data_IF_591504833307
#
_entry.id   IF_591504833307
#
_cell.length_a   1.000
_cell.length_b   1.000
_cell.length_c   1.000
_cell.angle_alpha   90.00
_cell.angle_beta   90.00
_cell.angle_gamma   90.00
#
_symmetry.space_group_name_H-M   'P 1'
#
loop_
_entity.id
_entity.type
_entity.pdbx_description
1 polymer ?
#
# COMPACT_ATOMS: atom_id res chain seq x y z
N UNK A 1 15.53 -1.24 32.13
CA UNK A 1 14.84 -1.78 30.86
C UNK A 1 15.66 -2.87 30.25
N UNK A 2 17.08 -2.68 29.96
CA UNK A 2 17.83 -3.82 29.40
C UNK A 2 17.80 -4.94 30.28
N UNK A 3 18.33 -4.78 31.13
CA UNK A 3 18.14 -6.29 32.04
C UNK A 3 16.85 -6.72 32.62
N UNK A 4 15.64 -5.88 32.60
CA UNK A 4 14.51 -6.86 32.64
C UNK A 4 14.05 -7.77 31.42
N UNK A 5 14.99 -7.40 30.19
CA UNK A 5 14.66 -8.63 29.26
C UNK A 5 15.53 -9.70 29.14
N UNK A 6 16.32 -9.54 29.92
CA UNK A 6 17.78 -11.36 29.83
C UNK A 6 16.80 -12.23 31.00
N UNK A 7 16.74 -13.11 30.57
CA UNK A 7 16.61 -14.31 30.85
C UNK A 7 17.40 -15.01 31.18
N UNK A 8 17.84 -14.93 32.62
CA UNK A 8 18.67 -15.72 33.49
C UNK A 8 18.97 -17.15 33.24
N UNK A 9 17.87 -17.79 33.13
CA UNK A 9 17.88 -19.19 33.08
C UNK A 9 18.45 -19.50 31.95
N UNK A 10 18.37 -19.24 30.74
CA UNK A 10 19.26 -19.41 29.81
C UNK A 10 20.64 -18.96 29.46
N UNK A 11 21.49 -20.07 29.05
CA UNK A 11 23.19 -19.99 29.29
C UNK A 11 23.26 -19.49 28.19
N UNK A 12 24.01 -17.84 27.80
CA UNK A 12 24.64 -17.35 26.94
C UNK A 12 25.17 -18.02 25.69
N UNK A 13 25.97 -18.91 25.80
CA UNK A 13 26.70 -20.28 25.56
C UNK A 13 26.13 -21.03 24.59
N UNK A 14 25.23 -21.27 24.52
CA UNK A 14 23.72 -22.13 24.15
C UNK A 14 23.12 -21.28 22.91
N UNK A 15 22.30 -20.42 23.75
CA UNK A 15 21.12 -19.47 23.12
C UNK A 15 21.31 -18.06 23.55
N UNK A 16 22.27 -17.02 22.87
CA UNK A 16 22.59 -15.53 23.60
C UNK A 16 20.93 -14.62 22.84
N UNK A 17 20.03 -15.30 21.79
CA UNK A 17 19.65 -14.62 21.91
C UNK A 17 18.01 -14.91 23.17
N UNK A 18 17.84 -15.83 23.09
CA UNK A 18 16.95 -16.07 24.31
C UNK A 18 17.34 -15.63 25.50
N UNK A 19 18.64 -15.93 26.02
CA UNK A 19 19.24 -14.93 27.01
C UNK A 19 19.08 -13.58 27.02
N UNK A 20 19.69 -12.74 25.88
CA UNK A 20 19.31 -11.69 25.35
C UNK A 20 17.17 -10.35 25.67
N UNK A 21 16.77 -11.84 24.48
CA UNK A 21 15.89 -11.30 25.15
C UNK A 21 14.68 -12.00 25.22
N UNK A 22 14.63 -12.96 25.71
CA UNK A 22 13.63 -13.79 26.35
C UNK A 22 12.92 -13.23 27.20
N UNK A 23 13.45 -12.38 28.83
CA UNK A 23 12.61 -12.07 30.05
C UNK A 23 11.39 -11.05 28.90
N UNK A 24 11.52 -9.65 27.62
CA UNK A 24 11.44 -9.72 27.27
C UNK A 24 10.10 -10.06 26.41
N UNK A 25 10.23 -11.47 25.80
CA UNK A 25 9.55 -12.52 24.88
C UNK A 25 8.15 -13.10 25.99
N UNK A 26 8.69 -13.13 27.02
CA UNK A 26 7.51 -13.91 28.29
C UNK A 26 7.05 -12.55 28.72
N UNK A 27 7.40 -11.51 28.57
CA UNK A 27 6.51 -10.48 29.12
C UNK A 27 5.19 -9.73 28.14
N UNK A 28 5.88 -10.35 26.84
CA UNK A 28 5.28 -9.27 25.59
C UNK A 28 4.79 -10.88 24.82
N UNK A 29 3.93 -11.66 25.13
CA UNK A 29 3.23 -12.70 24.21
C UNK A 29 3.15 -11.94 22.84
N UNK A 30 2.80 -12.76 21.92
CA UNK A 30 2.51 -12.66 20.63
C UNK A 30 0.79 -12.73 20.93
N UNK A 31 -0.03 -11.34 20.64
CA UNK A 31 -1.42 -11.30 20.24
C UNK A 31 -1.86 -11.88 19.27
N UNK A 32 -3.28 -12.05 19.25
CA UNK A 32 -3.52 -12.79 17.93
C UNK A 32 -4.04 -12.00 16.76
N UNK A 33 -4.22 -10.59 17.05
CA UNK A 33 -4.07 -9.75 15.84
C UNK A 33 -2.73 -9.25 15.27
N UNK A 34 -1.84 -10.08 15.61
CA UNK A 34 -0.71 -9.80 14.83
C UNK A 34 0.01 -11.31 15.00
N UNK A 35 0.81 -11.48 13.42
CA UNK A 35 1.95 -12.13 13.27
C UNK A 35 3.09 -12.85 13.51
N UNK A 36 3.74 -11.45 14.13
CA UNK A 36 4.86 -11.15 14.86
C UNK A 36 4.81 -9.60 15.66
N UNK A 37 5.48 -9.64 16.76
CA UNK A 37 5.51 -8.58 17.57
C UNK A 37 7.28 -8.98 18.20
N UNK A 38 7.63 -7.46 17.85
CA UNK A 38 8.59 -6.84 18.42
C UNK A 38 8.05 -5.75 19.42
N UNK A 39 10.03 -4.97 19.53
CA UNK A 39 9.70 -3.63 20.51
C UNK A 39 9.18 -2.40 19.80
N UNK A 40 9.48 -2.70 18.16
CA UNK A 40 8.75 -1.27 17.51
C UNK A 40 7.48 -2.03 17.22
N UNK A 41 6.88 -2.94 17.30
CA UNK A 41 4.90 -3.34 17.53
C UNK A 41 4.89 -2.50 18.73
N UNK A 42 5.13 -2.50 19.92
CA UNK A 42 4.90 -2.18 21.17
C UNK A 42 5.15 -0.62 20.85
N UNK A 43 6.13 0.00 20.45
CA UNK A 43 6.43 1.27 20.77
C UNK A 43 4.71 2.01 19.39
N UNK A 44 4.69 1.17 18.14
CA UNK A 44 3.54 1.38 17.52
C UNK A 44 2.05 1.37 18.27
N UNK A 45 1.66 0.34 18.87
CA UNK A 45 0.58 0.69 19.61
C UNK A 45 0.27 1.34 20.65
N UNK A 46 1.66 1.87 21.09
CA UNK A 46 1.50 3.47 22.53
C UNK A 46 1.31 4.48 21.31
N UNK A 47 2.26 4.65 20.12
CA UNK A 47 1.43 6.08 19.64
C UNK A 47 0.19 5.37 18.89
N UNK A 48 -0.17 4.50 18.19
CA UNK A 48 -1.91 4.40 17.66
C UNK A 48 -2.77 4.71 18.95
N UNK A 49 -2.35 4.24 20.32
CA UNK A 49 -3.78 4.92 21.50
C UNK A 49 -3.66 6.31 21.17
N UNK A 50 -2.40 7.37 21.87
CA UNK A 50 -2.13 8.58 21.75
C UNK A 50 -3.07 9.28 20.22
N UNK A 51 -2.68 8.56 19.21
CA UNK A 51 -3.41 9.25 17.85
C UNK A 51 -4.79 8.70 18.22
N UNK A 52 -4.88 7.49 19.06
CA UNK A 52 -6.73 7.51 19.19
C UNK A 52 -7.30 8.73 20.11
N UNK A 53 -6.18 8.85 21.49
CA UNK A 53 -6.74 9.91 21.84
C UNK A 53 -6.90 11.30 21.48
N UNK A 54 -6.02 11.82 20.69
CA UNK A 54 -6.47 13.16 19.82
C UNK A 54 -7.35 13.00 18.75
N UNK A 55 -7.99 12.31 18.11
CA UNK A 55 -8.93 12.21 17.24
C UNK A 55 -10.14 12.32 17.46
N UNK A 56 -10.20 11.17 18.47
CA UNK A 56 -11.26 10.89 19.76
C UNK A 56 -11.82 12.71 20.19
N UNK A 57 -10.67 13.09 21.04
CA UNK A 57 -10.61 14.21 21.68
C UNK A 57 -11.26 15.22 20.93
N UNK A 58 -10.84 15.63 19.60
CA UNK A 58 -11.64 16.20 18.69
C UNK A 58 -13.07 16.44 19.05
N UNK A 59 -13.79 15.47 18.96
CA UNK A 59 -15.29 15.21 18.98
C UNK A 59 -15.43 15.67 20.70
N UNK A 60 -14.96 16.17 21.77
CA UNK A 60 -14.83 16.66 23.29
C UNK A 60 -15.05 17.94 22.78
N UNK A 61 -14.18 18.63 22.10
CA UNK A 61 -13.84 20.19 21.71
C UNK A 61 -14.86 20.60 20.48
N UNK A 62 -16.34 20.49 20.26
CA UNK A 62 -16.82 21.04 19.48
C UNK A 62 -16.27 22.14 18.84
N UNK A 63 -16.12 22.96 19.35
CA UNK A 63 -15.54 24.56 19.24
C UNK A 63 -14.04 24.69 18.14
N UNK A 64 -13.20 23.28 18.49
CA UNK A 64 -12.00 23.43 17.66
C UNK A 64 -12.21 22.78 16.35
N UNK A 65 -13.73 22.04 16.17
CA UNK A 65 -13.99 21.30 15.03
C UNK A 65 -14.99 22.06 14.01
N UNK A 66 -14.54 23.47 13.71
CA UNK A 66 -15.20 24.37 12.85
C UNK A 66 -15.42 24.31 11.81
N UNK A 67 -16.35 24.46 11.49
CA UNK A 67 -16.96 23.88 9.57
C UNK A 67 -16.15 23.85 8.82
N UNK A 68 -15.74 22.62 8.00
CA UNK A 68 -14.59 22.88 6.81
C UNK A 68 -13.36 23.03 7.23
N UNK A 69 -12.78 22.79 8.42
CA UNK A 69 -11.97 22.93 9.19
C UNK A 69 -11.31 21.09 8.83
N UNK A 70 -9.66 20.91 9.18
CA UNK A 70 -8.90 19.85 8.83
C UNK A 70 -9.41 19.09 9.98
N UNK A 71 -9.69 19.48 11.39
CA UNK A 71 -9.96 18.56 12.29
C UNK A 71 -11.34 18.21 12.34
N UNK A 72 -12.27 18.55 11.56
CA UNK A 72 -13.82 18.07 11.35
C UNK A 72 -13.23 17.17 10.73
N UNK A 73 -12.49 17.27 9.33
CA UNK A 73 -12.39 16.10 8.29
C UNK A 73 -11.96 15.08 9.07
N UNK A 74 -10.65 15.19 9.71
CA UNK A 74 -10.53 14.08 10.53
C UNK A 74 -11.07 13.45 11.44
N UNK A 75 -12.07 13.64 12.21
CA UNK A 75 -13.17 13.29 13.03
C UNK A 75 -14.26 12.73 12.42
N UNK A 76 -14.22 13.37 11.26
CA UNK A 76 -15.60 12.74 11.10
C UNK A 76 -15.54 11.79 9.77
N UNK A 77 -14.50 11.62 9.15
CA UNK A 77 -13.82 10.37 8.49
C UNK A 77 -13.23 9.42 9.53
N UNK A 78 -13.07 9.53 10.89
CA UNK A 78 -12.94 8.55 12.06
C UNK A 78 -14.34 7.68 12.40
N UNK A 79 -15.27 8.62 12.57
CA UNK A 79 -16.73 8.30 12.82
C UNK A 79 -17.43 7.52 12.07
N UNK A 80 -16.90 7.57 10.81
CA UNK A 80 -17.94 6.54 9.53
C UNK A 80 -17.14 5.53 9.49
N UNK A 81 -15.87 5.85 9.62
CA UNK A 81 -14.90 4.59 9.86
C UNK A 81 -15.69 3.45 10.92
N UNK A 82 -16.08 4.14 11.88
CA UNK A 82 -16.88 3.20 13.20
C UNK A 82 -18.03 2.82 12.73
N UNK A 83 -18.66 3.44 11.85
CA UNK A 83 -20.22 3.16 11.81
C UNK A 83 -20.75 2.16 10.71
N UNK A 84 -20.47 0.95 11.49
CA UNK A 84 -20.52 -0.18 10.85
C UNK A 84 -22.11 -0.54 10.35
N UNK A 85 -22.86 -0.04 11.27
CA UNK A 85 -24.69 -0.18 10.63
C UNK A 85 -24.29 0.75 9.08
N UNK A 86 -24.38 1.42 8.75
CA UNK A 86 -23.51 2.43 7.47
C UNK A 86 -23.13 1.50 6.25
N UNK A 87 -22.46 1.12 7.13
CA UNK A 87 -20.91 0.35 5.74
C UNK A 87 -22.13 -1.30 5.29
N UNK A 88 -22.72 -1.81 6.25
CA UNK A 88 -23.32 -2.85 5.82
C UNK A 88 -24.64 -2.29 5.15
N UNK A 89 -25.65 -1.44 5.81
CA UNK A 89 -26.47 -0.92 4.77
C UNK A 89 -25.93 -0.64 3.60
N UNK A 90 -24.96 -0.10 3.15
CA UNK A 90 -24.18 0.68 1.77
C UNK A 90 -23.73 -0.79 0.85
N UNK A 91 -23.65 -1.66 1.86
CA UNK A 91 -22.91 -2.74 0.88
C UNK A 91 -21.41 -2.35 0.26
N UNK A 92 -21.83 -2.82 -1.12
CA UNK A 92 -20.85 -2.57 -2.45
C UNK A 92 -21.25 -1.27 -3.07
N UNK A 93 -22.77 -0.39 -2.87
CA UNK A 93 -23.01 0.61 -3.29
C UNK A 93 -21.86 1.33 -3.64
N UNK A 94 -20.87 2.01 -2.61
CA UNK A 94 -19.85 3.20 -2.92
C UNK A 94 -18.93 3.26 -4.04
N UNK A 95 -18.85 1.65 -3.89
CA UNK A 95 -17.69 1.79 -5.28
C UNK A 95 -18.47 1.05 -6.72
N UNK A 96 -19.72 0.43 -6.86
CA UNK A 96 -20.14 0.45 -7.89
C UNK A 96 -20.07 1.66 -9.02
N UNK A 97 -19.98 3.02 -8.86
CA UNK A 97 -19.91 3.88 -9.83
C UNK A 97 -18.37 3.42 -10.08
N UNK A 98 -17.28 3.12 -9.93
CA UNK A 98 -15.67 3.29 -10.39
C UNK A 98 -16.42 1.91 -11.30
N UNK A 99 -16.71 0.64 -10.87
CA UNK A 99 -17.00 -0.80 -11.13
C UNK A 99 -18.08 -0.53 -12.61
N UNK A 100 -19.11 -0.20 -12.64
CA UNK A 100 -19.32 0.28 -13.83
C UNK A 100 -19.04 1.13 -15.27
N UNK A 101 -17.99 2.24 -14.70
CA UNK A 101 -17.21 3.01 -15.59
C UNK A 101 -16.42 1.75 -16.01
N UNK A 102 -15.52 1.58 -15.33
CA UNK A 102 -14.48 0.21 -15.97
C UNK A 102 -15.65 -0.44 -16.70
N UNK A 103 -16.85 -1.11 -16.47
CA UNK A 103 -16.91 -2.17 -17.16
C UNK A 103 -17.59 -1.74 -19.01
N UNK A 104 -17.76 -0.29 -18.81
CA UNK A 104 -18.11 0.55 -19.84
C UNK A 104 -17.31 1.14 -20.52
N UNK A 105 -16.16 0.83 -20.67
CA UNK A 105 -14.48 0.93 -20.81
C UNK A 105 -14.68 0.52 -22.16
N UNK A 106 -14.21 1.13 -23.30
CA UNK A 106 -13.69 0.60 -24.65
C UNK A 106 -12.67 1.16 -25.37
N UNK A 107 -12.04 0.55 -26.45
CA UNK A 107 -10.48 1.44 -26.73
C UNK A 107 -10.92 2.88 -26.88
N UNK A 108 -11.97 3.75 -27.41
CA UNK A 108 -11.57 4.79 -27.43
C UNK A 108 -11.78 5.33 -26.08
N UNK A 109 -12.64 4.99 -25.04
CA UNK A 109 -12.38 5.54 -23.60
C UNK A 109 -11.11 4.92 -22.84
N UNK A 110 -10.63 4.30 -23.46
CA UNK A 110 -9.40 3.41 -22.72
C UNK A 110 -8.57 4.44 -21.96
N UNK A 111 -8.16 5.17 -22.90
CA UNK A 111 -7.19 6.61 -21.55
C UNK A 111 -7.73 7.53 -21.03
N UNK A 112 -8.82 7.62 -21.32
CA UNK A 112 -9.70 8.66 -20.13
C UNK A 112 -10.08 7.73 -19.03
N UNK A 113 -10.36 6.65 -19.02
CA UNK A 113 -10.52 5.60 -18.09
C UNK A 113 -9.36 5.30 -17.25
N UNK A 114 -8.43 5.10 -17.57
CA UNK A 114 -7.22 5.17 -17.10
C UNK A 114 -7.08 6.26 -16.61
N UNK A 115 -7.02 7.03 -17.27
CA UNK A 115 -6.19 8.87 -16.51
C UNK A 115 -7.12 9.16 -15.02
N UNK A 116 -8.91 8.45 -15.51
CA UNK A 116 -9.35 8.68 -13.75
C UNK A 116 -9.36 8.00 -12.99
N UNK A 117 -8.93 6.59 -13.47
CA UNK A 117 -8.31 5.92 -12.40
C UNK A 117 -7.24 6.08 -11.60
N UNK A 118 -6.42 6.39 -12.29
CA UNK A 118 -5.27 6.54 -11.82
C UNK A 118 -5.06 8.18 -10.74
N UNK A 119 -6.30 8.85 -10.87
CA UNK A 119 -6.42 9.87 -9.92
C UNK A 119 -6.65 9.52 -8.14
N UNK A 120 -7.25 8.10 -8.22
CA UNK A 120 -7.29 7.81 -6.97
C UNK A 120 -8.17 6.14 -6.51
N UNK A 121 -8.42 5.39 -7.87
CA UNK A 121 -8.87 3.75 -7.70
C UNK A 121 -7.61 2.90 -8.12
N UNK A 122 -6.59 3.06 -8.25
CA UNK A 122 -5.49 2.22 -9.12
C UNK A 122 -5.37 2.11 -10.59
N UNK A 123 -4.15 2.07 -11.37
CA UNK A 123 -4.22 2.06 -12.80
C UNK A 123 -3.71 0.29 -12.91
N UNK A 124 -3.18 -0.35 -12.00
CA UNK A 124 -3.71 -2.16 -12.47
C UNK A 124 -2.07 -1.82 -13.22
N UNK A 125 -1.52 -1.55 -14.26
CA UNK A 125 -0.46 -1.94 -15.21
C UNK A 125 1.00 -1.15 -15.09
N UNK A 126 0.84 0.15 -14.56
CA UNK A 126 1.78 0.57 -14.80
C UNK A 126 1.45 1.58 -13.79
N UNK A 127 2.99 1.71 -12.41
CA UNK A 127 2.60 2.82 -11.79
C UNK A 127 3.32 4.36 -12.30
N UNK A 128 3.21 5.69 -11.66
CA UNK A 128 3.71 7.16 -12.10
C UNK A 128 3.34 7.68 -10.94
N UNK A 129 4.38 8.59 -10.70
CA UNK A 129 4.59 9.91 -9.43
C UNK A 129 4.97 10.03 -9.47
N UNK A 130 5.01 11.86 -8.89
CA UNK A 130 5.80 12.70 -8.61
C UNK A 130 6.44 12.87 -7.45
N UNK A 131 8.27 12.58 -7.33
CA UNK A 131 9.13 12.05 -5.92
C UNK A 131 10.64 12.38 -6.36
N UNK A 132 11.47 12.70 -5.65
CA UNK A 132 12.95 13.14 -5.24
C UNK A 132 13.35 12.39 -6.83
N UNK A 133 14.52 13.63 -7.44
CA UNK A 133 15.09 12.99 -8.61
C UNK A 133 16.46 12.25 -7.49
N UNK A 134 16.91 11.02 -7.59
CA UNK A 134 18.14 10.21 -7.24
C UNK A 134 19.00 10.99 -7.65
N UNK A 135 19.58 12.08 -8.49
CA UNK A 135 20.99 12.42 -8.77
C UNK A 135 20.72 14.57 -8.02
N UNK A 136 19.46 14.51 -7.73
CA UNK A 136 19.39 16.20 -6.95
C UNK A 136 18.14 15.91 -6.37
N UNK A 137 17.97 15.23 -4.89
CA UNK A 137 17.03 15.31 -4.24
C UNK A 137 15.99 16.77 -3.69
N UNK A 138 16.39 18.26 -3.82
CA UNK A 138 16.11 19.30 -4.05
C UNK A 138 15.09 19.33 -5.01
N UNK A 139 15.00 18.54 -5.99
CA UNK A 139 14.19 18.33 -7.30
C UNK A 139 13.04 17.06 -7.41
N UNK A 140 11.80 17.60 -7.58
CA UNK A 140 11.07 16.84 -7.47
C UNK A 140 10.75 16.50 -9.56
N UNK A 141 10.78 15.41 -9.72
CA UNK A 141 10.51 14.12 -11.23
C UNK A 141 9.54 13.88 -11.22
N UNK A 142 8.66 13.49 -12.78
CA UNK A 142 7.96 12.36 -12.93
C UNK A 142 8.79 11.34 -13.05
N UNK A 143 8.42 9.89 -12.00
CA UNK A 143 8.81 8.51 -12.27
C UNK A 143 7.90 7.54 -13.04
N UNK A 144 7.92 7.16 -13.94
CA UNK A 144 7.22 5.69 -14.47
C UNK A 144 8.02 4.49 -13.84
N UNK A 145 7.20 3.45 -13.45
CA UNK A 145 7.79 2.11 -12.74
C UNK A 145 6.57 1.27 -13.34
N UNK A 146 7.33 0.18 -13.23
CA UNK A 146 6.29 -0.99 -12.65
C UNK A 146 4.72 -0.99 -11.89
N UNK A 147 3.99 -1.96 -11.94
CA UNK A 147 2.47 -2.31 -11.28
C UNK A 147 2.90 -2.98 -10.47
N UNK A 148 1.75 -2.85 -9.04
CA UNK A 148 2.03 -3.38 -8.37
C UNK A 148 1.55 -5.01 -8.56
N UNK A 149 1.39 -5.83 -8.07
CA UNK A 149 0.78 -7.11 -7.96
C UNK A 149 -0.21 -7.86 -6.86
N UNK A 150 -1.00 -8.10 -7.02
CA UNK A 150 -2.18 -8.87 -5.67
C UNK A 150 -1.78 -9.13 -4.50
N UNK A 151 -0.59 -10.34 -4.86
CA UNK A 151 0.15 -11.07 -3.97
C UNK A 151 1.24 -10.40 -3.55
N UNK A 152 1.79 -8.64 -4.14
CA UNK A 152 2.74 -8.03 -3.75
C UNK A 152 4.14 -8.98 -4.30
N UNK A 153 4.49 -9.66 -4.66
CA UNK A 153 5.53 -10.55 -5.21
C UNK A 153 5.41 -11.44 -6.09
N UNK A 154 6.42 -11.58 -7.34
CA UNK A 154 6.35 -11.92 -8.11
C UNK A 154 6.71 -13.66 -8.33
N UNK A 155 7.21 -13.72 -7.11
CA UNK A 155 7.72 -15.26 -6.71
C UNK A 155 6.35 -16.19 -6.26
N UNK A 156 5.32 -15.46 -5.62
CA UNK A 156 4.10 -16.09 -5.77
C UNK A 156 3.31 -16.71 -6.78
N UNK A 157 3.66 -16.11 -8.17
CA UNK A 157 3.13 -16.69 -9.18
C UNK A 157 4.03 -17.39 -10.37
N UNK A 158 5.03 -17.12 -9.96
CA UNK A 158 6.38 -18.05 -10.24
C UNK A 158 7.20 -19.39 -9.87
N UNK A 159 7.19 -19.38 -8.82
CA UNK A 159 7.99 -20.86 -7.82
C UNK A 159 6.66 -21.45 -7.56
N UNK A 160 6.87 -22.60 -7.84
CA UNK A 160 6.22 -23.79 -7.65
C UNK A 160 6.31 -24.99 -6.37
N UNK A 161 5.73 -24.31 -5.35
CA UNK A 161 5.86 -24.71 -3.80
C UNK A 161 4.16 -25.13 -3.09
N UNK A 162 4.71 -25.68 -2.17
CA UNK A 162 2.93 -26.15 -1.69
C UNK A 162 2.68 -24.43 -0.75
N UNK A 163 3.52 -23.74 -0.23
CA UNK A 163 2.91 -22.49 0.49
C UNK A 163 2.15 -21.65 -0.69
N UNK A 164 2.90 -21.13 -2.04
CA UNK A 164 2.32 -20.50 -2.90
C UNK A 164 1.26 -21.11 -3.59
N UNK A 165 1.12 -22.58 -3.69
CA UNK A 165 -0.39 -23.62 -4.28
C UNK A 165 -1.42 -23.13 -3.02
N UNK A 166 -0.93 -23.11 -2.07
CA UNK A 166 -2.43 -22.85 -0.51
C UNK A 166 -2.34 -21.09 -1.32
N UNK A 167 -1.41 -20.39 -1.56
CA UNK A 167 -2.01 -19.03 -1.37
C UNK A 167 -2.32 -18.67 -2.57
N UNK A 168 -2.37 -19.40 -3.91
CA UNK A 168 -3.15 -18.69 -4.97
C UNK A 168 -3.96 -19.98 -4.61
N UNK A 169 -4.97 -20.88 -4.54
CA UNK A 169 -5.72 -21.12 -3.95
C UNK A 169 -6.79 -20.24 -3.31
N UNK A 170 -6.19 -19.58 -2.22
CA UNK A 170 -6.71 -18.45 -1.11
C UNK A 170 -7.28 -17.07 -2.40
N UNK A 171 -6.23 -16.78 -3.00
CA UNK A 171 -6.45 -15.77 -3.72
C UNK A 171 -7.78 -16.24 -5.09
N UNK A 172 -7.68 -17.48 -5.42
CA UNK A 172 -8.64 -17.75 -5.95
C UNK A 172 -10.23 -17.12 -5.69
N UNK A 173 -10.45 -17.93 -4.47
CA UNK A 173 -11.56 -17.93 -3.49
C UNK A 173 -11.67 -16.34 -3.20
N UNK A 174 -10.64 -15.54 -2.71
CA UNK A 174 -10.79 -13.97 -2.51
C UNK A 174 -11.51 -13.34 -4.17
N UNK A 175 -10.76 -13.49 -5.16
CA UNK A 175 -11.96 -13.15 -6.34
C UNK A 175 -13.04 -13.55 -6.41
N UNK A 176 -13.33 -14.92 -6.25
CA UNK A 176 -15.18 -15.24 -6.03
C UNK A 176 -15.85 -14.58 -5.32
N UNK A 177 -15.36 -14.24 -3.91
CA UNK A 177 -15.76 -13.67 -2.47
C UNK A 177 -16.06 -11.80 -3.32
N UNK A 178 -15.61 -11.27 -3.52
CA UNK A 178 -15.44 -10.02 -3.93
C UNK A 178 -16.16 -9.80 -5.11
N UNK A 179 -16.19 -10.29 -5.86
CA UNK A 179 -17.10 -10.30 -7.37
C UNK A 179 -18.09 -10.76 -6.96
N UNK A 180 -18.51 -11.76 -6.03
CA UNK A 180 -20.12 -11.84 -5.99
C UNK A 180 -20.53 -10.65 -4.75
N UNK A 181 -19.71 -10.53 -4.15
CA UNK A 181 -20.48 -9.55 -3.51
C UNK A 181 -20.46 -8.19 -4.26
N UNK A 182 -20.26 -7.84 -5.28
CA UNK A 182 -20.40 -6.84 -6.43
C UNK A 182 -21.44 -6.91 -7.58
N UNK A 183 -21.86 -8.05 -7.23
CA UNK A 183 -23.11 -8.94 -8.01
C UNK A 183 -22.67 -9.41 -8.96
N UNK A 184 -21.26 -9.96 -9.33
CA UNK A 184 -21.30 -10.92 -10.35
C UNK A 184 -21.68 -12.21 -10.46
N UNK A 185 -22.33 -13.20 -11.24
CA UNK A 185 -22.36 -14.26 -11.30
C UNK A 185 -21.14 -15.51 -10.92
N UNK A 186 -21.45 -16.81 -10.49
CA UNK A 186 -19.92 -17.30 -10.24
C UNK A 186 -19.39 -17.61 -11.21
N UNK A 187 -19.44 -17.62 -12.34
CA UNK A 187 -19.50 -18.18 -13.85
C UNK A 187 -18.27 -16.39 -14.50
N UNK A 188 -19.12 -14.96 -13.97
CA UNK A 188 -18.13 -14.53 -14.47
C UNK A 188 -16.76 -14.19 -12.93
N UNK A 189 -16.91 -14.54 -11.68
CA UNK A 189 -16.42 -14.44 -11.07
C UNK A 189 -14.74 -14.97 -11.65
N UNK A 190 -15.84 -16.66 -12.22
CA UNK A 190 -14.04 -17.02 -12.68
C UNK A 190 -13.88 -16.80 -13.91
N UNK A 191 -14.12 -16.27 -14.54
CA UNK A 191 -14.06 -15.43 -15.84
C UNK A 191 -12.74 -14.41 -15.46
N UNK A 192 -13.27 -13.48 -14.79
CA UNK A 192 -12.43 -12.47 -13.41
C UNK A 192 -10.88 -13.35 -13.44
N UNK A 193 -11.21 -14.39 -12.64
CA UNK A 193 -10.05 -15.33 -11.84
C UNK A 193 -8.85 -15.22 -13.14
N UNK A 194 -9.73 -16.11 -14.12
CA UNK A 194 -8.73 -16.36 -15.38
C UNK A 194 -7.82 -15.13 -16.09
N UNK A 195 -8.69 -13.81 -16.10
CA UNK A 195 -7.95 -12.63 -16.53
C UNK A 195 -6.87 -12.31 -15.68
N UNK A 196 -7.12 -11.92 -14.63
CA UNK A 196 -6.40 -11.77 -13.28
C UNK A 196 -5.00 -12.58 -13.68
N UNK A 197 -4.95 -13.75 -13.22
CA UNK A 197 -3.99 -14.96 -13.06
C UNK A 197 -3.27 -14.49 -14.37
N UNK A 198 -3.64 -14.72 -15.66
CA UNK A 198 -3.17 -15.00 -16.69
C UNK A 198 -2.02 -13.44 -16.66
N UNK A 199 -2.96 -12.27 -16.38
CA UNK A 199 -2.49 -10.92 -16.64
C UNK A 199 -1.53 -11.02 -15.52
N UNK A 200 -1.65 -10.99 -14.33
CA UNK A 200 -0.33 -10.74 -13.21
C UNK A 200 0.84 -11.96 -13.26
N UNK A 201 0.35 -12.96 -13.84
CA UNK A 201 1.69 -14.23 -14.15
C UNK A 201 2.53 -13.53 -14.91
N UNK A 202 2.12 -12.75 -16.26
CA UNK A 202 2.89 -12.09 -17.51
C UNK A 202 3.80 -10.63 -16.59
N UNK A 203 2.84 -9.63 -15.84
CA UNK A 203 3.89 -9.02 -15.15
C UNK A 203 4.60 -9.79 -13.90
N UNK A 204 4.82 -10.55 -13.59
CA UNK A 204 5.15 -11.19 -12.93
C UNK A 204 6.78 -11.96 -13.37
N UNK A 205 6.50 -12.20 -14.46
CA UNK A 205 7.75 -12.53 -15.59
C UNK A 205 8.72 -11.46 -15.83
N UNK A 206 7.88 -10.12 -15.90
CA UNK A 206 8.45 -9.02 -16.79
C UNK A 206 9.17 -7.98 -15.30
N UNK A 207 8.53 -8.24 -13.73
CA UNK A 207 8.85 -7.48 -13.33
C UNK A 207 10.15 -7.80 -12.70
N UNK A 208 11.35 -6.98 -12.38
CA UNK A 208 12.85 -7.16 -11.98
C UNK A 208 12.57 -7.54 -10.17
N UNK A 209 13.45 -8.69 -10.16
CA UNK A 209 13.64 -9.39 -9.29
C UNK A 209 13.89 -8.33 -7.89
N UNK A 210 13.75 -9.58 -6.90
CA UNK A 210 14.33 -8.48 -5.56
C UNK A 210 15.45 -8.06 -5.19
N UNK A 211 16.73 -8.38 -5.65
CA UNK A 211 17.83 -8.35 -6.24
C UNK A 211 18.39 -7.22 -6.74
N UNK A 212 17.26 -7.04 -8.10
CA UNK A 212 17.66 -6.03 -8.99
C UNK A 212 16.78 -4.72 -8.70
N UNK A 213 15.61 -5.06 -7.90
CA UNK A 213 14.82 -3.68 -7.04
C UNK A 213 15.78 -2.85 -5.58
N UNK A 214 17.05 -3.85 -5.79
CA UNK A 214 17.68 -3.08 -4.92
C UNK A 214 19.58 -2.15 -5.19
N UNK A 215 19.15 -2.40 -6.42
CA UNK A 215 20.12 -1.84 -7.40
C UNK A 215 19.73 -0.57 -7.87
N UNK A 216 19.87 0.43 -6.99
CA UNK A 216 19.71 1.85 -7.50
C UNK A 216 20.33 2.07 -9.08
N UNK A 217 21.14 1.82 -9.79
CA UNK A 217 21.31 2.25 -10.61
C UNK A 217 20.25 1.52 -11.85
N UNK A 218 19.61 0.63 -11.59
CA UNK A 218 19.01 -0.38 -12.69
C UNK A 218 17.69 0.54 -12.57
N UNK A 219 17.47 1.41 -11.89
CA UNK A 219 16.23 2.48 -11.38
C UNK A 219 16.22 3.64 -11.98
N UNK A 220 17.45 4.48 -12.06
CA UNK A 220 17.83 5.47 -13.17
C UNK A 220 17.94 5.58 -14.30
N UNK A 221 16.82 5.65 -15.12
CA UNK A 221 16.91 5.88 -16.42
C UNK A 221 16.13 7.13 -17.02
N UNK A 222 17.03 7.97 -16.81
CA UNK A 222 16.76 9.59 -17.32
C UNK A 222 16.40 9.43 -18.81
N UNK A 223 15.35 10.19 -19.24
CA UNK A 223 15.14 10.91 -20.43
C UNK A 223 14.38 11.65 -20.69
N UNK A 224 14.41 12.36 -22.27
CA UNK A 224 13.52 13.64 -22.22
C UNK A 224 11.96 12.62 -22.76
N UNK A 225 10.82 13.85 -22.64
CA UNK A 225 9.89 13.31 -22.68
C UNK A 225 9.06 12.64 -24.32
N UNK A 226 9.81 13.40 -25.34
CA UNK A 226 10.38 13.22 -26.73
C UNK A 226 10.67 11.29 -26.89
N UNK A 227 11.88 11.29 -26.36
CA UNK A 227 12.73 10.27 -26.36
C UNK A 227 11.50 8.66 -25.57
N UNK A 228 10.76 9.31 -24.53
CA UNK A 228 10.01 8.18 -23.65
C UNK A 228 8.63 8.04 -24.30
N UNK A 229 8.07 9.00 -25.24
CA UNK A 229 7.10 8.69 -26.00
C UNK A 229 7.07 8.03 -26.89
N UNK A 230 8.40 8.44 -28.21
CA UNK A 230 8.84 7.36 -28.92
C UNK A 230 9.54 5.80 -29.06
N UNK A 231 9.76 5.64 -27.42
CA UNK A 231 10.24 4.31 -27.50
C UNK A 231 9.02 3.69 -27.13
N UNK A 232 8.37 4.07 -26.43
CA UNK A 232 6.97 3.41 -25.42
C UNK A 232 5.46 3.77 -26.17
N UNK A 233 4.86 3.75 -27.74
CA UNK A 233 4.35 4.47 -28.41
C UNK A 233 2.89 3.39 -27.97
N UNK A 234 2.96 2.31 -27.58
CA UNK A 234 1.73 1.79 -27.72
C UNK A 234 0.39 1.92 -26.40
N UNK A 235 0.87 2.87 -25.52
CA UNK A 235 0.36 3.57 -24.78
C UNK A 235 0.06 5.25 -24.93
N UNK A 236 -1.27 5.51 -24.88
CA UNK A 236 -1.02 7.30 -24.82
C UNK A 236 -0.67 7.88 -23.36
N UNK A 237 0.84 7.79 -23.35
CA UNK A 237 1.11 8.45 -22.23
C UNK A 237 0.64 10.00 -21.78
N UNK A 238 0.45 11.11 -22.86
CA UNK A 238 0.26 12.05 -22.40
C UNK A 238 -1.11 12.46 -22.52
N UNK A 239 -2.21 11.11 -22.94
CA UNK A 239 -3.53 11.40 -22.77
C UNK A 239 -3.55 10.93 -21.31
N UNK A 240 -3.13 9.98 -20.61
CA UNK A 240 -3.31 8.97 -19.32
C UNK A 240 -2.43 10.26 -18.15
N UNK A 241 -1.09 10.89 -18.82
CA UNK A 241 -0.67 11.70 -18.08
C UNK A 241 -1.32 13.42 -17.62
N UNK A 242 -1.69 14.35 -18.43
CA UNK A 242 -2.74 15.04 -18.52
C UNK A 242 -4.05 15.11 -18.35
N UNK A 243 -4.55 14.16 -18.64
CA UNK A 243 -6.17 13.51 -18.02
C UNK A 243 -6.07 13.20 -16.62
N UNK A 244 -4.93 12.38 -15.92
CA UNK A 244 -5.07 12.89 -14.31
C UNK A 244 -4.49 13.93 -13.81
N UNK A 245 -4.58 15.33 -14.45
CA UNK A 245 -3.49 16.48 -14.00
C UNK A 245 -2.55 16.60 -13.46
N UNK A 246 -1.73 15.53 -14.60
CA UNK A 246 0.26 16.07 -14.39
C UNK A 246 0.32 16.90 -15.78
N UNK A 247 1.07 17.80 -15.40
CA UNK A 247 1.85 18.41 -16.57
C UNK A 247 2.85 17.77 -17.00
N UNK A 248 2.95 17.42 -18.43
CA UNK A 248 3.63 17.04 -18.98
C UNK A 248 5.57 17.33 -18.93
N UNK A 249 6.10 17.01 -17.89
CA UNK A 249 7.61 17.68 -17.93
C UNK A 249 8.25 17.32 -19.18
N UNK A 250 9.57 18.24 -19.33
CA UNK A 250 10.62 18.42 -20.27
C UNK A 250 11.67 16.77 -20.53
N UNK A 251 11.99 16.24 -19.12
CA UNK A 251 12.47 14.99 -19.11
C UNK A 251 11.70 14.29 -17.75
N UNK A 252 11.81 13.02 -17.67
CA UNK A 252 11.45 12.17 -16.93
C UNK A 252 12.46 10.73 -16.48
N UNK A 253 12.07 10.10 -15.13
CA UNK A 253 12.67 8.90 -15.46
C UNK A 253 11.52 7.78 -15.39
N UNK A 254 12.49 6.50 -15.97
CA UNK A 254 11.86 5.21 -16.21
C UNK A 254 12.24 4.19 -15.13
N UNK A 255 11.51 3.60 -14.39
CA UNK A 255 12.69 3.28 -12.96
C UNK A 255 12.70 1.64 -13.71
N UNK A 256 11.98 1.06 -14.59
CA UNK A 256 12.43 -0.42 -15.28
C UNK A 256 12.02 -0.21 -16.44
N UNK A 257 12.90 0.11 -17.61
CA UNK A 257 12.64 0.47 -18.91
C UNK A 257 12.72 -0.85 -19.17
N UNK A 258 12.52 -2.01 -19.21
CA UNK A 258 12.67 -3.87 -19.79
C UNK A 258 11.11 -3.62 -19.91
N UNK A 259 10.43 -3.26 -18.32
CA UNK A 259 9.08 -3.34 -18.16
C UNK A 259 8.07 -2.89 -18.92
N UNK A 260 8.13 -1.23 -18.98
CA UNK A 260 7.47 -0.50 -19.69
C UNK A 260 7.44 -0.70 -21.10
N UNK A 261 8.30 -1.32 -21.92
CA UNK A 261 8.70 -1.50 -23.50
C UNK A 261 7.96 -2.78 -23.50
N UNK A 262 7.81 -4.01 -22.46
CA UNK A 262 6.88 -4.86 -22.23
C UNK A 262 5.91 -4.49 -22.68
N UNK A 263 5.28 -3.63 -21.50
CA UNK A 263 3.99 -3.35 -21.40
C UNK A 263 3.40 -2.66 -22.25
N UNK A 264 4.24 -1.78 -23.12
CA UNK A 264 3.40 -0.63 -24.08
C UNK A 264 3.24 -1.47 -25.44
N UNK A 265 3.93 -3.20 -24.94
CA UNK A 265 3.15 -4.07 -26.57
C UNK A 265 2.22 -4.77 -25.95
N UNK A 266 1.97 -5.05 -24.52
CA UNK A 266 1.34 -6.60 -23.59
C UNK A 266 0.38 -5.49 -23.79
N UNK A 267 -0.07 -4.51 -23.44
CA UNK A 267 -1.04 -3.68 -22.51
C UNK A 267 -2.46 -3.70 -24.09
N UNK A 268 -2.00 -3.13 -25.01
CA UNK A 268 -2.71 -3.25 -26.14
C UNK A 268 -3.29 -4.44 -27.16
N UNK A 269 -2.44 -5.05 -26.43
CA UNK A 269 -2.59 -6.70 -27.67
C UNK A 269 -4.00 -7.47 -26.65
N UNK A 270 -3.94 -6.94 -25.37
CA UNK A 270 -4.87 -7.67 -24.71
C UNK A 270 -6.65 -7.40 -25.08
N UNK A 271 -7.17 -8.66 -24.89
CA UNK A 271 -8.96 -8.16 -25.36
C UNK A 271 -9.02 -7.43 -24.55
N UNK A 272 -10.10 -6.10 -24.63
CA UNK A 272 -10.79 -5.04 -23.88
C UNK A 272 -11.41 -5.97 -22.94
N UNK A 273 -12.14 -7.28 -22.34
CA UNK A 273 -12.62 -7.50 -21.29
C UNK A 273 -12.16 -8.11 -20.73
N UNK A 274 -11.14 -8.77 -20.65
CA UNK A 274 -9.56 -9.06 -20.10
C UNK A 274 -8.92 -7.85 -19.26
N UNK A 275 -9.00 -6.69 -19.60
CA UNK A 275 -8.37 -5.15 -18.94
C UNK A 275 -9.54 -5.03 -18.18
N UNK A 276 -10.51 -4.83 -18.29
CA UNK A 276 -12.16 -4.52 -17.63
C UNK A 276 -12.04 -5.42 -16.50
N UNK A 277 -12.08 -6.94 -16.47
CA UNK A 277 -12.18 -8.11 -15.35
C UNK A 277 -11.05 -7.57 -14.32
N UNK A 278 -9.64 -7.24 -15.07
CA UNK A 278 -8.54 -6.62 -14.41
C UNK A 278 -8.35 -5.84 -13.70
N UNK A 279 -9.05 -5.11 -13.80
CA UNK A 279 -9.23 -3.46 -13.00
C UNK A 279 -10.21 -3.10 -12.30
N UNK A 280 -11.14 -4.04 -12.65
CA UNK A 280 -12.20 -3.91 -12.05
C UNK A 280 -11.71 -4.64 -10.61
N UNK A 281 -11.31 -5.91 -10.17
CA UNK A 281 -10.01 -6.50 -9.46
C UNK A 281 -9.87 -5.51 -8.50
N UNK A 282 -8.88 -5.11 -9.22
CA UNK A 282 -7.85 -3.80 -8.27
C UNK A 282 -8.46 -2.44 -7.80
N UNK A 283 -9.79 -2.17 -8.44
CA UNK A 283 -10.44 -0.77 -8.15
C UNK A 283 -11.48 -1.65 -6.40
N UNK A 284 -11.97 -2.82 -7.01
CA UNK A 284 -12.50 -3.46 -5.42
C UNK A 284 -11.52 -3.60 -4.59
N UNK A 285 -10.51 -4.05 -4.54
CA UNK A 285 -9.32 -4.78 -3.79
C UNK A 285 -9.06 -3.39 -3.20
N UNK A 286 -8.66 -2.18 -3.75
CA UNK A 286 -8.45 -0.75 -3.10
C UNK A 286 -9.11 -0.22 -1.86
N UNK A 287 -11.01 -0.35 -2.26
CA UNK A 287 -11.60 -0.45 -1.62
C UNK A 287 -11.93 -1.27 -0.33
N UNK A 288 -11.91 -2.06 -0.23
CA UNK A 288 -12.51 -3.54 0.91
C UNK A 288 -12.77 -2.95 1.91
N UNK A 289 -11.18 -2.10 2.85
CA UNK A 289 -10.90 -1.85 3.92
C UNK A 289 -11.85 -0.74 4.18
N UNK A 290 -13.13 0.31 3.27
CA UNK A 290 -14.10 0.88 3.40
C UNK A 290 -15.30 0.51 3.16
N UNK A 291 -15.65 -0.48 3.09
CA UNK A 291 -16.82 -1.26 2.49
C UNK A 291 -17.37 -2.21 3.60
N UNK A 292 -18.34 -2.94 3.04
CA UNK A 292 -18.76 -3.58 4.53
C UNK A 292 -17.83 -4.93 4.72
N UNK A 293 -18.61 -5.45 5.68
CA UNK A 293 -17.67 -6.45 6.64
C UNK A 293 -17.18 -7.63 5.87
N UNK A 294 -18.16 -7.96 4.88
CA UNK A 294 -17.92 -9.05 4.08
C UNK A 294 -16.48 -8.79 3.11
N UNK A 295 -16.23 -7.73 2.23
CA UNK A 295 -15.25 -6.58 1.67
C UNK A 295 -13.90 -7.48 2.71
N UNK A 296 -13.67 -6.57 4.09
CA UNK A 296 -12.83 -6.69 4.89
C UNK A 296 -12.62 -8.00 5.27
N UNK A 297 -13.46 -9.01 5.59
CA UNK A 297 -13.32 -10.49 5.83
C UNK A 297 -12.61 -11.35 4.81
N UNK A 298 -13.11 -10.98 3.53
CA UNK A 298 -12.68 -11.46 2.38
C UNK A 298 -11.04 -11.31 2.50
N UNK A 299 -10.54 -9.83 2.41
CA UNK A 299 -9.27 -9.22 2.37
C UNK A 299 -8.57 -9.83 3.51
N UNK A 300 -9.08 -10.27 4.70
CA UNK A 300 -8.19 -10.69 6.13
C UNK A 300 -8.01 -11.69 5.96
N UNK A 301 -9.19 -13.02 5.25
CA UNK A 301 -8.64 -14.08 5.44
C UNK A 301 -7.55 -14.51 4.48
N UNK A 302 -7.26 -13.70 2.94
CA UNK A 302 -6.49 -13.92 1.94
C UNK A 302 -5.03 -13.08 2.73
N UNK A 303 -4.84 -12.07 3.02
CA UNK A 303 -4.23 -11.34 3.65
C UNK A 303 -2.84 -11.32 4.57
N UNK A 304 -4.03 -11.50 6.17
CA UNK A 304 -3.47 -11.57 7.16
C UNK A 304 -3.69 -12.84 7.91
N UNK A 305 -4.70 -13.98 7.31
CA UNK A 305 -4.65 -15.36 7.73
C UNK A 305 -3.60 -16.24 7.32
N UNK A 306 -4.16 -16.01 5.32
CA UNK A 306 -3.28 -17.38 4.99
C UNK A 306 -1.70 -16.60 4.60
N UNK A 307 -1.42 -15.62 4.18
CA UNK A 307 -0.46 -14.90 3.41
C UNK A 307 0.66 -14.89 4.70
N UNK A 308 0.00 -14.38 6.42
CA UNK A 308 0.68 -13.44 7.05
C UNK A 308 0.48 -14.61 8.45
N UNK A 309 -0.28 -15.82 8.62
CA UNK A 309 -0.82 -16.26 9.98
C UNK A 309 -1.28 -15.51 10.94
N UNK A 310 -2.13 -14.61 10.74
CA UNK A 310 -2.18 -13.69 11.65
C UNK A 310 -3.78 -14.71 12.43
N UNK A 311 -4.10 -14.23 13.33
CA UNK A 311 -5.26 -15.03 14.34
C UNK A 311 -6.75 -14.45 13.85
N UNK A 312 -6.46 -13.36 14.44
CA UNK A 312 -7.98 -12.61 14.71
C UNK A 312 -7.49 -11.16 14.00
N UNK A 313 -8.61 -10.02 13.36
CA UNK A 313 -8.94 -9.13 12.70
C UNK A 313 -8.48 -7.84 13.75
N UNK A 314 -7.98 -6.89 13.54
CA UNK A 314 -7.51 -6.03 14.09
C UNK A 314 -8.95 -5.27 14.88
N UNK A 315 -8.89 -5.01 15.94
CA UNK A 315 -9.85 -3.76 16.51
C UNK A 315 -10.72 -3.03 15.59
N UNK A 316 -12.50 -2.73 15.70
CA UNK A 316 -12.59 -1.56 14.63
C UNK A 316 -12.15 0.15 14.51
N UNK A 317 -11.82 0.69 15.77
CA UNK A 317 -10.89 1.16 16.08
C UNK A 317 -9.53 1.59 15.23
N UNK A 318 -8.91 0.48 15.49
CA UNK A 318 -7.17 0.90 14.62
C UNK A 318 -7.93 0.78 13.03
N UNK A 319 -8.65 -0.15 12.54
CA UNK A 319 -9.36 -0.08 10.97
C UNK A 319 -9.84 1.56 10.67
N UNK A 320 -10.43 1.62 11.60
CA UNK A 320 -11.09 2.96 11.63
C UNK A 320 -10.10 4.03 11.52
N UNK A 321 -9.12 4.28 12.37
CA UNK A 321 -7.97 4.98 12.76
C UNK A 321 -6.90 5.21 11.47
N UNK A 322 -6.56 4.00 10.94
CA UNK A 322 -5.84 3.99 9.38
C UNK A 322 -6.42 4.56 8.45
N UNK A 323 -7.65 5.50 8.19
CA UNK A 323 -8.27 5.89 7.12
C UNK A 323 -8.07 7.76 7.65
N UNK A 324 -7.84 8.18 8.32
CA UNK A 324 -7.57 9.37 8.62
C UNK A 324 -6.52 9.62 9.04
N UNK A 325 -5.37 8.74 8.86
CA UNK A 325 -4.37 8.59 9.11
C UNK A 325 -3.29 8.54 7.41
N UNK A 326 -4.03 7.77 6.40
CA UNK A 326 -3.86 7.74 5.12
C UNK A 326 -3.91 9.17 4.77
N UNK A 327 -5.06 9.43 4.71
CA UNK A 327 -5.64 10.59 3.82
C UNK A 327 -5.36 12.01 4.68
N UNK A 328 -5.02 12.43 5.90
CA UNK A 328 -4.13 13.40 6.60
C UNK A 328 -3.18 12.78 7.49
N UNK A 329 -2.24 12.32 7.05
CA UNK A 329 -1.37 12.19 7.99
C UNK A 329 -0.70 13.22 8.20
N UNK A 330 -0.27 14.34 7.43
CA UNK A 330 0.37 15.37 7.74
C UNK A 330 -0.57 16.37 8.81
N UNK A 331 -1.19 16.34 9.20
CA UNK A 331 -2.53 17.26 9.99
C UNK A 331 -2.41 16.48 11.00
N UNK A 332 -2.73 15.48 10.92
CA UNK A 332 -2.38 14.13 12.67
C UNK A 332 -1.48 14.15 13.57
N UNK A 333 -0.06 14.44 12.17
CA UNK A 333 1.20 14.51 12.58
C UNK A 333 1.37 15.29 13.45
N UNK A 334 0.71 16.85 13.06
CA UNK A 334 0.62 18.33 13.47
C UNK A 334 -0.08 18.16 15.16
N UNK A 335 -1.11 17.71 15.16
CA UNK A 335 -1.72 17.49 16.27
C UNK A 335 -1.02 16.34 17.58
N UNK A 336 -0.22 15.48 17.27
CA UNK A 336 0.74 14.72 17.60
C UNK A 336 1.76 15.49 18.31
N UNK A 337 2.80 16.14 17.71
CA UNK A 337 3.82 16.96 17.90
C UNK A 337 3.32 17.95 18.58
N UNK A 338 2.31 18.57 18.69
CA UNK A 338 1.82 19.45 20.11
C UNK A 338 1.40 19.12 21.05
N UNK A 339 1.39 17.58 20.99
CA UNK A 339 1.09 17.40 22.38
C UNK A 339 1.85 16.22 22.84
N UNK A 340 2.31 15.74 21.89
CA UNK A 340 3.65 14.46 22.38
C UNK A 340 4.88 14.56 22.05
N UNK A 341 5.20 15.52 21.28
CA UNK A 341 6.24 15.81 20.87
C UNK A 341 7.06 16.92 20.96
N UNK A 342 7.24 17.57 22.61
CA UNK A 342 7.63 18.95 22.96
C UNK A 342 9.02 19.59 22.28
N UNK A 343 9.47 21.19 22.52
CA UNK A 343 10.69 20.90 21.68
C UNK A 343 12.24 20.50 22.06
N UNK A 344 11.97 20.20 23.54
CA UNK A 344 13.23 19.03 24.42
C UNK A 344 13.29 17.94 23.39
N UNK A 345 12.52 17.61 22.96
CA UNK A 345 12.44 16.04 22.49
C UNK A 345 12.81 16.65 20.78
N UNK A 346 12.52 17.06 19.82
CA UNK A 346 12.77 17.96 18.98
C UNK A 346 14.78 18.30 18.81
N UNK A 347 15.17 19.08 20.14
CA UNK A 347 16.44 19.52 20.08
C UNK A 347 17.40 17.63 20.25
N UNK A 348 17.03 17.09 21.02
CA UNK A 348 17.51 15.70 21.24
C UNK A 348 17.64 14.94 20.08
N UNK A 349 16.34 15.06 19.14
CA UNK A 349 16.81 14.49 18.49
C UNK A 349 17.54 14.81 16.93
N UNK A 350 17.35 15.51 16.56
CA UNK A 350 18.30 16.96 15.98
C UNK A 350 19.94 16.28 16.16
N UNK A 351 20.37 16.33 17.71
CA UNK A 351 21.79 16.02 18.37
C UNK A 351 21.79 14.45 17.83
N UNK A 352 20.92 13.77 18.26
CA UNK A 352 21.01 12.16 17.77
C UNK A 352 21.48 12.21 16.33
N UNK A 353 20.58 12.93 15.68
CA UNK A 353 20.85 12.59 13.97
C UNK A 353 22.24 12.90 13.20
N UNK A 354 22.85 14.23 14.20
CA UNK A 354 23.88 14.54 13.82
C UNK A 354 25.16 13.54 14.46
N UNK A 355 24.96 13.38 15.54
CA UNK A 355 26.04 12.31 16.09
C UNK A 355 26.17 10.86 15.29
N UNK A 356 25.01 10.56 14.73
CA UNK A 356 24.78 9.45 13.24
C UNK A 356 25.64 9.93 12.39
N UNK A 357 25.04 10.75 11.43
CA UNK A 357 25.54 11.29 10.57
C UNK A 357 27.05 11.57 10.61
N UNK A 358 27.74 12.26 11.87
CA UNK A 358 29.15 12.03 12.00
C UNK A 358 29.95 10.76 12.42
N UNK A 359 29.30 9.70 13.67
CA UNK A 359 29.62 8.43 13.49
C UNK A 359 29.14 7.68 11.36
N UNK A 360 28.73 7.84 10.79
CA UNK A 360 28.57 7.42 9.68
C UNK A 360 30.05 7.78 8.36
N UNK A 361 29.98 9.15 9.02
CA UNK A 361 31.36 9.58 7.97
C UNK A 361 32.26 8.97 8.44
N UNK A 362 32.71 9.02 9.94
CA UNK A 362 34.02 8.16 10.11
C UNK A 362 33.51 6.45 9.77
N UNK A 363 33.01 6.07 9.48
CA UNK A 363 32.97 4.50 9.24
C UNK A 363 32.95 4.22 7.73
N UNK A 364 32.56 5.24 7.10
CA UNK A 364 32.82 5.44 5.44
C UNK A 364 34.04 5.60 5.26
N UNK A 365 35.14 5.93 6.22
CA UNK A 365 36.85 6.50 6.41
C UNK A 365 37.52 4.99 6.04
N UNK A 366 36.92 3.70 6.64
CA UNK A 366 37.08 2.40 7.01
C UNK A 366 36.44 1.43 6.02
N UNK A 367 35.70 1.89 4.96
CA UNK A 367 35.30 0.52 4.01
C UNK A 367 36.13 1.01 2.71
#
# INVERSE_FOLDING_TARGET
>A
MIKENIDRNIDPRDDFYGYACGGWQKSHPLKPEFSRYGVFDDIAEKSRKQVKELIEGLGEHPEARQHGSIAQKIHDIYEQGLDTERREREGATPIMPIVERIQQMDADTFTETMAWLNRGAGGGFFGYGVGPNPADSSVNVLHVSECGLSLGDRDYYLEKNERNDTILQAFHKYVQTIMGLVGYTPEDGERVWESVIEIETEIARHKKTREERRNPLLSYNWMTTGKFLSRFPGIDWRGIFEGSGLKMPEELNVSSIKFIEWMSGYLPSLPIQKVRDYLVLIAISEGTGTLSEAFYEADFELYDRVMSGTEEKKPLWKRAMAIPNSMFGEAVGQLYVEKYFPEANKKYMKQLVENLRTALGLSLIHI
#
